data_IF_379705941146
#
_entry.id   IF_379705941146
#
_cell.length_a   1.000
_cell.length_b   1.000
_cell.length_c   1.000
_cell.angle_alpha   90.00
_cell.angle_beta   90.00
_cell.angle_gamma   90.00
#
_symmetry.space_group_name_H-M   'P 1'
#
loop_
_entity.id
_entity.type
_entity.pdbx_description
1 polymer ?
#
# COMPACT_ATOMS: atom_id res chain seq x y z
N UNK A 1 26.83 -0.91 11.21
CA UNK A 1 26.54 -1.76 9.67
C UNK A 1 25.03 -1.09 9.27
N UNK A 2 25.41 -1.29 7.64
CA UNK A 2 23.82 -1.44 6.64
C UNK A 2 23.18 -2.52 7.42
N UNK A 3 23.36 -3.12 7.58
CA UNK A 3 22.70 -4.98 7.64
C UNK A 3 22.19 -4.76 9.75
N UNK A 4 22.59 -3.92 10.38
CA UNK A 4 22.88 -3.82 11.40
C UNK A 4 21.53 -2.80 11.80
N UNK A 5 21.14 -1.71 11.36
CA UNK A 5 19.93 -1.17 10.78
C UNK A 5 18.75 -1.69 10.31
N UNK A 6 19.18 -2.93 9.33
CA UNK A 6 17.88 -3.24 8.47
C UNK A 6 17.85 -4.16 9.27
N UNK A 7 18.55 -4.97 10.32
CA UNK A 7 17.98 -5.79 10.99
C UNK A 7 17.33 -5.41 11.99
N UNK A 8 17.50 -4.11 13.06
CA UNK A 8 16.32 -3.45 13.85
C UNK A 8 15.11 -2.85 13.07
N UNK A 9 15.16 -2.66 11.95
CA UNK A 9 14.34 -2.18 10.53
C UNK A 9 13.11 -3.31 10.70
N UNK A 10 13.39 -4.32 10.42
CA UNK A 10 13.36 -5.49 10.40
C UNK A 10 12.11 -6.33 12.19
N UNK A 11 12.97 -5.43 12.66
CA UNK A 11 12.10 -5.86 14.06
C UNK A 11 10.65 -5.23 14.28
N UNK A 12 10.58 -4.00 13.73
CA UNK A 12 10.12 -2.98 13.96
C UNK A 12 9.03 -3.17 12.64
N UNK A 13 8.96 -3.93 11.95
CA UNK A 13 7.81 -4.13 10.69
C UNK A 13 6.35 -5.08 10.87
N UNK A 14 5.79 -5.20 10.72
CA UNK A 14 4.44 -5.81 11.08
C UNK A 14 4.48 -7.47 10.91
N UNK A 15 5.10 -6.76 9.32
CA UNK A 15 5.32 -8.39 8.31
C UNK A 15 6.73 -9.16 9.05
N UNK A 16 7.34 -8.73 9.61
CA UNK A 16 8.46 -9.73 10.42
C UNK A 16 8.71 -9.17 11.79
N UNK A 17 7.47 -9.15 12.23
CA UNK A 17 7.16 -9.20 13.87
C UNK A 17 7.11 -10.91 14.47
N UNK A 18 7.88 -11.23 15.21
CA UNK A 18 7.93 -12.69 16.09
C UNK A 18 9.04 -13.18 15.29
N UNK A 19 9.73 -12.89 14.10
CA UNK A 19 10.53 -13.70 13.21
C UNK A 19 11.84 -14.22 14.27
N UNK A 20 12.35 -15.34 14.59
CA UNK A 20 13.34 -15.47 14.88
C UNK A 20 14.46 -15.08 14.06
N UNK A 21 15.50 -14.39 15.23
CA UNK A 21 16.98 -13.82 14.66
C UNK A 21 17.71 -14.48 13.35
N UNK A 22 17.77 -15.93 13.24
CA UNK A 22 18.00 -16.20 12.48
C UNK A 22 17.22 -16.50 11.59
N UNK A 23 16.01 -16.60 10.92
CA UNK A 23 15.11 -16.52 9.71
C UNK A 23 15.66 -15.06 9.29
N UNK A 24 15.19 -14.07 10.13
CA UNK A 24 15.71 -12.38 9.53
C UNK A 24 17.18 -13.06 9.14
N UNK A 25 18.32 -13.39 9.18
CA UNK A 25 19.17 -12.93 8.74
C UNK A 25 19.33 -13.89 7.74
N UNK A 26 18.91 -15.14 7.72
CA UNK A 26 18.45 -15.83 6.32
C UNK A 26 18.08 -15.07 5.61
N UNK A 27 16.91 -14.35 5.69
CA UNK A 27 16.11 -13.40 4.47
C UNK A 27 17.25 -12.40 4.05
N UNK A 28 17.64 -11.71 4.80
CA UNK A 28 18.73 -10.51 4.78
C UNK A 28 19.78 -11.39 3.15
N UNK A 29 20.14 -12.19 4.04
CA UNK A 29 21.40 -12.80 2.59
C UNK A 29 20.70 -13.15 1.50
N UNK A 30 19.78 -13.37 1.29
CA UNK A 30 19.17 -13.62 0.22
C UNK A 30 17.98 -12.55 -0.68
N UNK A 31 17.83 -11.52 0.17
CA UNK A 31 17.10 -10.01 -0.45
C UNK A 31 17.95 -9.46 -0.86
N UNK A 32 17.47 -8.91 -1.98
CA UNK A 32 18.17 -7.62 -2.69
C UNK A 32 17.57 -6.22 -2.48
N UNK A 33 18.73 -5.38 -2.34
CA UNK A 33 18.37 -4.25 -1.92
C UNK A 33 18.27 -2.96 -2.98
N UNK A 34 17.12 -2.13 -3.79
CA UNK A 34 17.19 -1.48 -4.33
C UNK A 34 16.78 0.06 -3.84
N UNK A 35 17.31 1.21 -4.72
CA UNK A 35 17.53 2.48 -4.39
C UNK A 35 16.95 2.85 -5.45
N UNK A 36 16.06 3.96 -5.10
CA UNK A 36 15.36 4.89 -5.92
C UNK A 36 15.51 6.18 -5.60
N UNK A 37 15.64 6.62 -6.87
CA UNK A 37 15.35 8.19 -6.63
C UNK A 37 13.81 8.96 -6.52
N UNK A 38 13.74 10.13 -5.72
CA UNK A 38 12.60 10.86 -6.01
C UNK A 38 11.38 10.73 -6.93
N UNK A 39 10.26 10.25 -6.91
CA UNK A 39 9.75 10.47 -8.58
C UNK A 39 9.59 8.83 -9.89
N UNK A 40 11.05 8.05 -9.16
CA UNK A 40 11.14 6.44 -9.76
C UNK A 40 10.18 5.45 -9.74
N UNK A 41 9.54 5.09 -10.18
CA UNK A 41 8.23 3.62 -9.52
C UNK A 41 8.98 2.32 -9.12
N UNK A 42 8.72 1.91 -8.51
CA UNK A 42 8.87 0.37 -7.75
C UNK A 42 8.27 -0.39 -8.63
N UNK A 43 6.37 -0.39 -8.60
CA UNK A 43 5.61 -0.75 -9.29
C UNK A 43 5.20 -0.06 -10.48
N UNK A 44 4.89 -0.38 -11.37
CA UNK A 44 4.12 0.33 -12.33
C UNK A 44 2.80 -0.74 -13.02
N UNK A 45 1.65 0.12 -13.05
CA UNK A 45 0.06 -0.53 -12.99
C UNK A 45 0.48 -1.36 -14.34
N UNK A 46 -0.40 -2.48 -14.56
CA UNK A 46 -0.56 -3.27 -15.62
C UNK A 46 0.74 -4.03 -16.09
N UNK A 47 1.84 -3.84 -15.25
CA UNK A 47 3.02 -4.69 -15.27
C UNK A 47 2.65 -6.11 -14.58
N UNK A 48 3.68 -7.08 -14.76
CA UNK A 48 3.96 -8.39 -13.78
C UNK A 48 4.80 -8.23 -12.71
N UNK A 49 4.51 -8.32 -11.75
CA UNK A 49 5.30 -8.38 -10.22
C UNK A 49 5.38 -9.77 -9.49
N UNK A 50 6.63 -10.07 -9.62
CA UNK A 50 7.39 -11.60 -8.98
C UNK A 50 7.69 -11.15 -7.28
N UNK A 51 7.99 -9.99 -7.26
CA UNK A 51 8.25 -9.58 -5.92
C UNK A 51 8.04 -8.93 -4.60
N UNK A 52 8.27 -9.13 -3.32
CA UNK A 52 7.83 -8.12 -2.42
C UNK A 52 8.93 -7.21 -1.66
N UNK A 53 8.19 -6.11 -1.99
CA UNK A 53 9.12 -4.93 -1.46
C UNK A 53 8.91 -4.33 -0.06
N UNK A 54 9.99 -4.27 0.66
CA UNK A 54 10.08 -3.57 2.35
C UNK A 54 10.54 -2.51 2.22
N UNK A 55 9.99 -1.21 2.79
CA UNK A 55 10.58 -0.05 2.73
C UNK A 55 11.79 0.11 3.93
N UNK A 56 12.97 -0.16 3.60
CA UNK A 56 13.80 0.38 4.52
C UNK A 56 14.25 1.75 4.80
N UNK A 57 14.54 2.84 3.96
CA UNK A 57 13.97 3.82 4.25
C UNK A 57 13.50 4.85 3.24
N UNK A 58 13.07 5.87 3.29
CA UNK A 58 12.41 6.64 2.41
C UNK A 58 11.19 6.69 2.66
N UNK A 59 10.09 6.57 2.01
CA UNK A 59 8.95 6.70 1.50
C UNK A 59 8.17 6.39 0.62
N UNK A 60 7.17 5.66 -0.34
CA UNK A 60 6.69 5.39 -1.51
C UNK A 60 5.14 6.03 -1.37
N UNK A 61 4.98 6.32 -2.18
CA UNK A 61 3.16 7.13 -2.80
C UNK A 61 2.43 5.42 -3.26
N UNK A 62 1.54 5.01 -3.34
CA UNK A 62 0.74 4.36 -3.86
C UNK A 62 -0.33 4.79 -4.94
N UNK A 63 -0.62 4.98 -5.90
CA UNK A 63 -1.02 5.53 -7.07
C UNK A 63 -2.20 5.13 -7.60
N UNK A 64 -3.18 4.83 -7.23
CA UNK A 64 -4.53 4.16 -8.46
C UNK A 64 -4.77 5.01 -9.59
N UNK A 65 -5.36 4.30 -11.05
CA UNK A 65 -5.57 5.29 -12.17
C UNK A 65 -6.54 6.27 -11.91
N UNK A 66 -6.75 6.84 -12.85
CA UNK A 66 -7.72 8.14 -12.47
C UNK A 66 -7.67 9.42 -11.76
N UNK A 67 -6.63 9.11 -10.40
CA UNK A 67 -6.72 10.02 -8.83
C UNK A 67 -5.63 10.66 -8.68
N UNK A 68 -5.99 12.14 -8.70
CA UNK A 68 -4.51 13.18 -8.76
C UNK A 68 -3.98 12.80 -7.50
N UNK A 69 -4.03 12.76 -6.81
CA UNK A 69 -3.98 12.28 -5.28
C UNK A 69 -3.47 10.84 -4.77
N UNK A 70 -2.06 11.02 -4.24
CA UNK A 70 -1.64 9.57 -3.56
C UNK A 70 -2.91 8.29 -2.92
N UNK A 71 -3.24 7.37 -3.00
CA UNK A 71 -4.07 6.42 -2.16
C UNK A 71 -3.86 6.43 -0.86
N UNK A 72 -2.52 6.23 -0.44
CA UNK A 72 -1.95 5.87 0.73
C UNK A 72 -0.24 5.91 0.54
N UNK A 73 0.23 6.49 1.76
CA UNK A 73 2.02 6.98 1.82
C UNK A 73 2.45 5.45 2.54
N UNK A 74 3.20 5.09 2.13
CA UNK A 74 4.08 3.76 3.01
C UNK A 74 4.92 4.24 3.24
N UNK A 75 5.54 4.10 4.67
CA UNK A 75 6.84 4.55 5.38
C UNK A 75 7.90 3.22 5.74
N UNK A 76 8.89 3.47 6.58
CA UNK A 76 9.45 2.25 6.57
C UNK A 76 9.09 1.57 7.61
N UNK A 77 9.42 0.12 6.99
CA UNK A 77 8.43 -1.02 7.81
C UNK A 77 7.58 -2.03 7.12
N UNK A 78 6.99 -0.76 6.20
CA UNK A 78 5.56 -1.55 5.50
C UNK A 78 5.97 -1.80 4.42
N UNK A 79 5.20 -3.04 3.26
CA UNK A 79 5.45 -4.01 2.21
C UNK A 79 4.69 -3.01 1.03
N UNK A 80 5.37 -3.18 0.20
CA UNK A 80 4.41 -3.00 -1.29
C UNK A 80 4.36 -4.15 -2.15
N UNK A 81 3.86 -4.90 -3.32
CA UNK A 81 3.90 -6.10 -4.43
C UNK A 81 3.32 -6.81 -3.64
N UNK A 82 2.82 -7.70 -2.51
CA UNK A 82 1.95 -8.70 -2.00
C UNK A 82 0.78 -8.93 -2.87
N UNK A 83 0.58 -8.19 -3.16
CA UNK A 83 -0.94 -8.85 -3.52
C UNK A 83 -0.93 -9.32 -5.38
N UNK A 84 -0.23 -8.75 -5.80
CA UNK A 84 0.27 -9.27 -7.33
C UNK A 84 1.04 -10.77 -7.15
N UNK A 85 1.94 -10.70 -6.26
CA UNK A 85 2.92 -11.67 -5.68
C UNK A 85 1.97 -13.26 -5.69
N UNK A 86 0.70 -12.77 -4.52
CA UNK A 86 -0.08 -13.63 -4.15
C UNK A 86 -1.16 -14.74 -5.25
N UNK A 87 -1.76 -13.75 -5.72
CA UNK A 87 -2.53 -13.55 -6.84
C UNK A 87 -2.01 -13.85 -8.43
N UNK A 88 -1.13 -13.83 -8.61
CA UNK A 88 -0.82 -13.76 -9.59
C UNK A 88 -1.14 -12.59 -11.07
N UNK A 89 -1.90 -11.74 -10.48
CA UNK A 89 -2.77 -10.57 -11.24
C UNK A 89 -1.52 -9.90 -11.32
N UNK A 90 -1.64 -8.67 -12.58
CA UNK A 90 -1.10 -7.43 -12.98
C UNK A 90 -1.03 -6.04 -11.67
N UNK A 91 -0.14 -5.74 -11.56
CA UNK A 91 -0.06 -4.65 -10.52
C UNK A 91 -1.31 -3.67 -10.99
N UNK A 92 -1.76 -3.79 -9.79
CA UNK A 92 -3.00 -2.44 -9.73
C UNK A 92 -2.97 -1.20 -9.36
N UNK A 93 -1.76 -0.85 -8.78
CA UNK A 93 -1.75 0.93 -8.58
C UNK A 93 0.17 1.02 -9.07
N UNK A 94 0.22 2.00 -9.50
CA UNK A 94 1.60 2.57 -9.20
C UNK A 94 2.28 2.35 -7.91
N UNK A 95 3.64 2.58 -7.62
CA UNK A 95 4.16 2.53 -6.66
C UNK A 95 5.85 3.19 -7.08
N UNK A 96 5.11 4.75 -6.29
CA UNK A 96 6.36 5.98 -6.90
C UNK A 96 7.08 6.38 -5.33
N UNK A 97 8.34 6.75 -5.55
CA UNK A 97 9.50 6.91 -4.65
C UNK A 97 9.00 8.29 -4.41
N UNK A 98 8.49 8.55 -2.92
CA UNK A 98 8.45 10.67 -2.88
C UNK A 98 9.81 11.05 -2.29
N UNK A 99 10.91 10.32 -1.77
CA UNK A 99 11.91 10.54 -0.83
C UNK A 99 13.00 9.25 -2.11
N UNK A 100 14.28 9.99 -1.79
CA UNK A 100 15.54 9.03 -1.77
C UNK A 100 15.15 7.56 -0.99
N UNK A 101 14.77 6.58 -1.73
CA UNK A 101 14.02 5.21 -1.18
C UNK A 101 15.00 3.87 -1.12
N UNK A 102 15.07 3.60 -0.14
CA UNK A 102 15.67 2.57 -0.01
C UNK A 102 14.42 1.11 0.15
N UNK A 103 14.68 -0.31 -0.74
CA UNK A 103 13.90 -1.39 -0.67
C UNK A 103 14.26 -2.18 -0.28
N UNK A 104 14.11 -3.25 0.55
CA UNK A 104 14.42 -4.49 0.48
C UNK A 104 13.40 -5.22 -0.31
N UNK A 105 14.17 -6.35 -1.21
CA UNK A 105 13.36 -6.44 -2.44
C UNK A 105 13.56 -8.73 -2.18
N UNK A 106 12.38 -9.02 -2.03
CA UNK A 106 12.17 -10.60 -1.62
C UNK A 106 11.60 -11.07 -3.00
N UNK A 107 12.39 -12.35 -3.81
CA UNK A 107 11.34 -12.53 -5.09
C UNK A 107 10.64 -13.76 -4.10
N UNK A 108 9.41 -14.07 -5.34
CA UNK A 108 8.02 -15.08 -5.23
C UNK A 108 8.86 -16.53 -4.38
N UNK A 109 10.07 -17.02 -4.59
CA UNK A 109 10.27 -18.56 -4.24
C UNK A 109 10.57 -18.30 -2.74
N UNK A 110 11.29 -16.74 -2.68
CA UNK A 110 11.33 -16.59 -0.51
C UNK A 110 10.67 -16.41 -0.54
N UNK A 111 9.51 -15.66 -0.76
CA UNK A 111 8.20 -15.25 0.00
C UNK A 111 7.54 -16.60 0.09
N UNK A 112 7.14 -17.56 -0.98
CA UNK A 112 6.50 -18.58 -0.25
C UNK A 112 6.88 -19.52 0.13
N UNK A 113 8.56 -19.40 0.20
CA UNK A 113 9.26 -20.75 1.19
C UNK A 113 9.23 -20.25 2.51
N UNK A 114 9.23 -19.06 3.07
CA UNK A 114 8.71 -18.16 4.27
C UNK A 114 7.20 -18.21 4.60
N UNK A 115 5.86 -18.28 3.32
CA UNK A 115 5.01 -18.51 4.16
C UNK A 115 4.57 -20.48 3.94
N UNK A 116 5.50 -21.14 3.78
CA UNK A 116 5.26 -22.50 3.69
C UNK A 116 6.37 -23.14 5.22
N UNK A 117 7.23 -21.90 5.29
CA UNK A 117 8.09 -22.96 6.87
C UNK A 117 7.85 -22.26 7.79
N UNK A 118 6.51 -21.24 7.88
CA UNK A 118 6.96 -20.25 9.17
C UNK A 118 5.09 -19.82 9.24
N UNK A 119 4.82 -20.38 10.07
CA UNK A 119 3.23 -20.26 10.84
C UNK A 119 2.99 -18.72 10.93
N UNK A 120 3.99 -18.54 11.73
CA UNK A 120 4.13 -16.69 12.01
C UNK A 120 4.38 -15.41 10.91
N UNK A 121 5.31 -16.13 9.95
CA UNK A 121 5.24 -14.73 8.36
C UNK A 121 4.11 -14.94 7.70
N UNK A 122 3.26 -16.21 7.64
CA UNK A 122 2.04 -16.28 7.24
C UNK A 122 0.97 -15.70 7.97
N UNK A 123 0.65 -15.25 9.02
CA UNK A 123 0.00 -15.10 10.02
C UNK A 123 0.19 -13.16 10.10
N UNK A 124 1.42 -13.25 10.01
CA UNK A 124 1.73 -11.63 9.98
C UNK A 124 1.33 -10.90 8.79
N UNK A 125 1.68 -11.82 7.19
CA UNK A 125 1.19 -11.29 6.07
C UNK A 125 -0.46 -11.55 6.08
N UNK A 126 -1.00 -12.34 6.62
CA UNK A 126 -2.77 -11.95 6.44
C UNK A 126 -3.17 -10.66 7.75
N UNK A 127 -2.54 -10.29 8.48
CA UNK A 127 -2.43 -9.03 9.25
C UNK A 127 -2.57 -7.79 8.61
N UNK A 128 -1.45 -7.92 7.47
CA UNK A 128 -1.17 -6.66 7.34
C UNK A 128 -2.31 -6.85 6.25
N UNK A 129 -2.57 -7.74 5.24
CA UNK A 129 -3.55 -8.13 4.14
C UNK A 129 -4.97 -7.33 4.36
N UNK A 130 -5.27 -7.80 5.74
CA UNK A 130 -6.73 -7.29 6.26
C UNK A 130 -6.64 -6.07 6.59
N UNK A 131 -5.73 -5.51 7.46
CA UNK A 131 -5.29 -3.77 7.25
C UNK A 131 -5.51 -3.00 6.44
N UNK A 132 -4.76 -3.48 5.15
CA UNK A 132 -5.09 -2.47 4.39
C UNK A 132 -6.94 -2.81 4.06
N UNK A 133 -7.40 -4.46 3.71
CA UNK A 133 -8.94 -4.30 3.24
C UNK A 133 -9.50 -3.02 4.08
N UNK A 134 -9.52 -3.34 5.31
CA UNK A 134 -9.90 -2.19 6.52
C UNK A 134 -9.42 -0.57 5.99
N UNK A 135 -8.26 -0.59 5.56
CA UNK A 135 -8.45 0.96 5.26
C UNK A 135 -9.06 1.34 4.06
N UNK A 136 -9.17 0.32 3.04
CA UNK A 136 -9.42 0.78 1.76
C UNK A 136 -11.47 0.50 1.92
N UNK A 137 -11.80 -0.13 2.73
CA UNK A 137 -13.46 0.02 3.52
C UNK A 137 -13.46 1.43 4.00
N UNK A 138 -12.51 1.85 4.81
CA UNK A 138 -12.64 3.35 5.54
C UNK A 138 -12.70 4.59 4.16
N UNK A 139 -11.74 4.72 3.36
CA UNK A 139 -11.59 5.26 2.96
C UNK A 139 -12.99 5.61 1.40
N UNK A 140 -13.53 4.40 1.47
CA UNK A 140 -14.40 4.10 0.70
C UNK A 140 -15.53 4.30 0.87
N UNK A 141 -15.85 3.83 2.42
CA UNK A 141 -16.96 5.44 3.53
C UNK A 141 -17.00 6.35 3.24
N UNK A 142 -15.70 7.23 3.93
CA UNK A 142 -15.99 8.31 3.58
C UNK A 142 -15.91 9.29 2.22
N UNK A 143 -15.39 8.62 1.32
CA UNK A 143 -15.91 9.16 -0.03
C UNK A 143 -17.88 9.05 -0.38
N UNK A 144 -18.05 7.75 0.16
CA UNK A 144 -19.43 8.07 0.15
C UNK A 144 -20.48 8.92 0.55
N UNK A 145 -19.69 9.07 2.23
CA UNK A 145 -20.39 9.98 3.13
C UNK A 145 -20.20 11.31 2.37
N UNK A 146 -19.18 11.75 1.72
CA UNK A 146 -19.13 12.95 1.19
C UNK A 146 -19.63 13.17 -0.13
N UNK A 147 -19.77 12.38 -0.90
CA UNK A 147 -20.47 12.46 -2.08
C UNK A 147 -22.10 12.76 -2.07
N UNK A 148 -23.00 12.07 -0.69
CA UNK A 148 -24.00 11.82 -0.64
C UNK A 148 -24.31 12.84 0.23
N UNK A 149 -23.53 13.65 1.09
CA UNK A 149 -23.35 15.23 1.65
C UNK A 149 -23.48 15.89 0.64
N UNK A 150 -22.50 16.16 -0.55
CA UNK A 150 -22.91 16.97 -1.45
C UNK A 150 -23.53 16.98 -2.68
N UNK A 151 -24.69 15.69 -2.57
CA UNK A 151 -25.80 15.34 -3.24
C UNK A 151 -26.92 16.00 -3.07
N UNK A 152 -27.36 16.36 -1.48
CA UNK A 152 -28.07 16.67 -0.05
C UNK A 152 -28.21 18.07 -0.69
N UNK A 153 -26.74 18.43 -0.71
CA UNK A 153 -26.89 19.97 -0.72
C UNK A 153 -26.46 20.71 -2.05
N UNK A 154 -26.81 20.37 -3.20
CA UNK A 154 -26.93 20.49 -4.36
C UNK A 154 -28.82 20.05 -4.82
N UNK A 155 -28.74 19.21 -4.32
CA UNK A 155 -30.85 19.32 -4.83
C UNK A 155 -31.19 19.56 -3.37
N UNK A 156 -30.53 20.35 -2.46
CA UNK A 156 -31.54 21.49 -1.80
C UNK A 156 -31.17 22.73 -2.50
N UNK A 157 -30.16 23.11 -3.35
CA UNK A 157 -30.09 24.34 -3.87
C UNK A 157 -30.78 24.07 -5.22
N UNK A 158 -31.24 23.29 -5.71
CA UNK A 158 -31.96 23.00 -6.78
C UNK A 158 -33.37 23.12 -6.71
N UNK A 159 -33.93 22.53 -5.14
CA UNK A 159 -35.37 22.65 -4.82
C UNK A 159 -35.74 24.26 -4.69
N UNK A 160 -34.46 25.17 -3.80
CA UNK A 160 -34.72 26.48 -3.71
C UNK A 160 -34.46 27.39 -5.24
N UNK A 161 -34.32 27.16 -6.00
CA UNK A 161 -34.18 27.38 -7.41
C UNK A 161 -35.45 27.55 -7.96
N UNK A 162 -36.05 26.72 -7.86
CA UNK A 162 -37.01 25.99 -8.39
C UNK A 162 -38.78 25.94 -8.09
N UNK A 163 -38.52 26.73 -6.22
CA UNK A 163 -39.29 27.89 -5.85
C UNK A 163 -39.56 28.21 -6.13
N UNK A 164 -37.86 29.52 -6.31
CA UNK A 164 -38.20 30.97 -6.49
C UNK A 164 -38.46 31.11 -7.79
N UNK A 165 -38.17 30.25 -8.94
CA UNK A 165 -39.18 30.39 -10.23
C UNK A 165 -40.78 30.30 -10.71
N UNK A 166 -41.02 29.25 -9.35
CA UNK A 166 -42.67 28.83 -9.43
C UNK A 166 -43.40 30.58 -8.70
N UNK A 167 -43.04 30.98 -8.05
CA UNK A 167 -43.02 32.32 -7.06
C UNK A 167 -43.45 33.69 -7.76
N UNK A 168 -42.46 33.29 -8.98
CA UNK A 168 -42.28 34.77 -9.82
C UNK A 168 -43.40 34.79 -10.98
N UNK A 169 -44.38 33.78 -11.22
CA UNK A 169 -45.01 33.65 -12.63
C UNK A 169 -46.14 33.57 -12.45
N UNK A 170 -46.75 34.00 -11.10
CA UNK A 170 -48.10 34.34 -10.43
C UNK A 170 -48.12 36.30 -10.57
#
# INVERSE_FOLDING_TARGET
TMTDRTLTLLDSSPLFAQLTPRMKRVLLSSATMRRLVPGERALVIGELNTSLFVVVEGAVDVVLPGIDAPHVRLGQGECVGELSLLDGQPVSADVVAVDPTTLLELDHVQVWSLIDSSATFARNLLRVLAGRVRHDHTVLAETSDERRRFERLSMVDGLTTLHNRRWFDE
#
